data_IF_638042710163
#
_entry.id   IF_638042710163
#
_cell.length_a   1.000
_cell.length_b   1.000
_cell.length_c   1.000
_cell.angle_alpha   90.00
_cell.angle_beta   90.00
_cell.angle_gamma   90.00
#
_symmetry.space_group_name_H-M   'P 1'
#
loop_
_entity.id
_entity.type
_entity.pdbx_description
1 polymer ?
#
# COMPACT_ATOMS: atom_id res chain seq x y z
N UNK A 1 61.42 -17.60 -1.09
CA UNK A 1 60.22 -17.70 -0.45
C UNK A 1 59.41 -18.57 -1.23
N UNK A 2 58.52 -19.59 -0.22
CA UNK A 2 58.00 -20.29 -0.36
C UNK A 2 57.01 -20.62 -1.62
N UNK A 3 56.06 -20.85 -2.30
CA UNK A 3 54.60 -20.93 -3.16
C UNK A 3 53.73 -20.71 -2.16
N UNK A 4 53.00 -19.61 -1.80
CA UNK A 4 51.91 -19.79 -0.87
C UNK A 4 50.90 -20.77 -0.92
N UNK A 5 51.09 -21.30 -2.00
CA UNK A 5 50.29 -22.69 -2.84
C UNK A 5 50.65 -23.50 -2.25
N UNK A 6 51.42 -23.61 -2.07
CA UNK A 6 51.98 -25.26 -2.11
C UNK A 6 51.45 -25.90 -0.42
N UNK A 7 50.78 -25.87 0.33
CA UNK A 7 49.49 -25.82 1.86
C UNK A 7 48.24 -25.92 1.25
N UNK A 8 48.00 -25.41 0.06
CA UNK A 8 46.58 -24.98 -0.30
C UNK A 8 45.56 -26.52 -0.63
N UNK A 9 44.64 -26.59 -0.50
CA UNK A 9 43.73 -27.44 -1.00
C UNK A 9 41.90 -27.02 -1.29
N UNK A 10 42.00 -27.42 -2.87
CA UNK A 10 41.11 -26.81 -3.30
C UNK A 10 39.71 -27.30 -3.33
N UNK A 11 38.44 -26.93 -2.93
CA UNK A 11 36.86 -27.67 -2.54
C UNK A 11 36.45 -26.73 -3.54
N UNK A 12 35.35 -27.19 -4.01
CA UNK A 12 34.56 -27.01 -5.06
C UNK A 12 33.56 -25.83 -4.01
N UNK A 13 33.13 -25.07 -4.12
CA UNK A 13 31.84 -24.22 -3.79
C UNK A 13 30.94 -24.98 -3.38
N UNK A 14 30.45 -25.70 -4.25
CA UNK A 14 28.79 -26.15 -4.17
C UNK A 14 28.90 -27.60 -2.91
N UNK A 15 30.12 -28.14 -2.76
CA UNK A 15 30.59 -29.22 -1.81
C UNK A 15 30.67 -28.37 -0.70
N UNK A 16 31.38 -26.98 -0.23
CA UNK A 16 31.69 -26.18 0.68
C UNK A 16 30.62 -25.76 1.22
N UNK A 17 29.21 -25.29 0.02
CA UNK A 17 28.02 -24.28 1.02
C UNK A 17 27.33 -25.87 1.45
N UNK A 18 27.65 -27.07 1.09
CA UNK A 18 26.79 -27.97 1.63
C UNK A 18 27.05 -28.25 2.86
N UNK A 19 28.23 -28.59 3.18
CA UNK A 19 28.94 -28.56 4.42
C UNK A 19 28.69 -27.55 4.90
N UNK A 20 28.89 -26.35 4.68
CA UNK A 20 28.86 -25.27 5.78
C UNK A 20 27.36 -25.73 6.44
N UNK A 21 26.32 -25.82 5.66
CA UNK A 21 24.53 -25.94 5.76
C UNK A 21 24.75 -27.22 6.69
N UNK A 22 25.21 -27.82 6.72
CA UNK A 22 24.52 -29.57 6.97
C UNK A 22 25.77 -29.38 8.86
N UNK A 23 26.78 -28.43 8.68
CA UNK A 23 27.95 -28.02 9.87
C UNK A 23 26.51 -27.57 10.63
N UNK A 24 26.19 -26.29 10.22
CA UNK A 24 24.51 -25.33 10.73
C UNK A 24 23.84 -26.50 11.20
N UNK A 25 23.06 -27.04 10.74
CA UNK A 25 22.69 -28.31 11.16
C UNK A 25 22.69 -29.02 12.34
N UNK A 26 23.82 -29.25 12.13
CA UNK A 26 24.10 -30.36 13.33
C UNK A 26 24.69 -29.40 14.30
N UNK A 27 24.65 -28.25 14.49
CA UNK A 27 24.64 -27.36 16.01
C UNK A 27 23.00 -26.63 15.82
N UNK A 28 22.06 -27.26 15.55
CA UNK A 28 20.60 -27.29 15.75
C UNK A 28 20.02 -26.03 14.93
N UNK A 29 20.81 -25.46 14.71
CA UNK A 29 20.42 -24.16 13.28
C UNK A 29 19.49 -24.82 12.24
N UNK A 30 17.90 -24.26 12.28
CA UNK A 30 16.92 -24.85 11.30
C UNK A 30 17.19 -25.22 9.96
N UNK A 31 16.92 -26.17 9.46
CA UNK A 31 17.30 -26.28 7.64
C UNK A 31 17.36 -25.62 6.75
N UNK A 32 15.75 -24.43 7.03
CA UNK A 32 15.80 -23.12 5.77
C UNK A 32 16.82 -22.19 6.25
N UNK A 33 17.35 -21.54 7.71
CA UNK A 33 18.09 -20.93 8.25
C UNK A 33 19.59 -21.07 7.81
N UNK A 34 19.75 -22.42 8.21
CA UNK A 34 21.41 -23.04 7.76
C UNK A 34 21.55 -22.71 6.14
N UNK A 35 20.76 -22.96 5.47
CA UNK A 35 20.67 -22.70 3.84
C UNK A 35 21.13 -20.50 3.86
N UNK A 36 20.06 -20.34 4.55
CA UNK A 36 20.45 -18.76 4.45
C UNK A 36 22.15 -18.62 4.71
N UNK A 37 22.60 -19.02 6.26
CA UNK A 37 23.69 -18.59 6.80
C UNK A 37 25.22 -19.58 5.89
N UNK A 38 24.94 -20.25 5.38
CA UNK A 38 25.62 -20.97 4.11
C UNK A 38 25.40 -20.10 2.96
N UNK A 39 24.96 -19.72 1.96
CA UNK A 39 24.60 -19.17 1.00
C UNK A 39 25.52 -17.92 1.51
N UNK A 40 25.27 -17.04 2.53
CA UNK A 40 25.98 -16.12 2.91
C UNK A 40 27.64 -15.83 3.06
N UNK A 41 28.08 -17.12 3.79
CA UNK A 41 29.54 -17.38 4.39
C UNK A 41 30.09 -17.84 2.73
N UNK A 42 29.54 -18.68 2.16
CA UNK A 42 30.04 -19.10 0.56
C UNK A 42 29.98 -17.87 -0.45
N UNK A 43 29.33 -17.10 -0.11
CA UNK A 43 29.26 -15.52 -1.13
C UNK A 43 30.51 -15.09 -0.76
N UNK A 44 30.84 -14.93 0.31
CA UNK A 44 32.65 -14.09 0.61
C UNK A 44 33.25 -14.86 -0.02
N UNK A 45 33.26 -16.03 0.02
CA UNK A 45 34.72 -17.11 -0.49
C UNK A 45 34.46 -16.91 -1.79
N UNK A 46 33.75 -16.88 -2.59
CA UNK A 46 33.08 -16.73 -4.17
C UNK A 46 33.67 -15.13 -4.42
N UNK A 47 33.79 -14.59 -3.46
CA UNK A 47 34.67 -13.17 -4.10
C UNK A 47 35.69 -12.90 -3.38
N UNK A 48 36.34 -14.39 -2.79
CA UNK A 48 38.54 -13.72 -2.61
C UNK A 48 38.00 -13.03 -1.20
N UNK A 49 36.98 -13.26 0.13
CA UNK A 49 36.83 -12.57 1.16
C UNK A 49 36.79 -13.56 2.38
N UNK A 50 38.36 -13.99 2.22
CA UNK A 50 38.53 -15.37 3.14
C UNK A 50 38.05 -15.45 4.54
N UNK A 51 38.69 -13.87 4.79
CA UNK A 51 38.39 -13.13 6.34
C UNK A 51 36.79 -13.51 6.68
N UNK A 52 36.06 -13.56 5.76
CA UNK A 52 34.65 -13.33 6.48
C UNK A 52 33.25 -14.52 5.59
N UNK A 53 33.89 -15.50 4.70
CA UNK A 53 33.54 -16.72 4.32
C UNK A 53 33.68 -18.08 5.21
N UNK A 54 34.36 -19.56 4.71
CA UNK A 54 34.30 -20.35 5.32
C UNK A 54 35.23 -20.55 7.03
N UNK A 55 36.17 -19.82 7.06
CA UNK A 55 36.88 -19.87 8.01
C UNK A 55 36.44 -19.26 9.01
N UNK A 56 35.24 -18.58 9.27
CA UNK A 56 34.34 -17.88 10.15
C UNK A 56 33.25 -19.01 11.00
N UNK A 57 33.12 -19.84 10.06
CA UNK A 57 32.28 -21.38 10.43
C UNK A 57 32.26 -21.79 11.46
N UNK A 58 33.47 -22.13 11.77
CA UNK A 58 33.81 -22.80 13.36
C UNK A 58 34.43 -21.57 14.33
N UNK A 59 34.80 -20.97 14.49
CA UNK A 59 35.45 -19.97 15.53
C UNK A 59 34.42 -19.26 16.13
N UNK A 60 33.73 -18.46 14.78
CA UNK A 60 32.21 -17.41 15.19
C UNK A 60 31.38 -18.36 15.58
N UNK A 61 30.60 -19.22 14.79
CA UNK A 61 28.99 -19.55 14.81
C UNK A 61 29.11 -20.73 15.71
N UNK A 62 29.80 -21.75 14.99
CA UNK A 62 29.96 -23.57 15.72
C UNK A 62 30.28 -23.61 17.37
N UNK A 63 31.10 -22.36 17.57
CA UNK A 63 32.00 -22.25 19.12
C UNK A 63 30.79 -21.38 19.80
N UNK A 64 30.36 -20.54 19.64
CA UNK A 64 29.45 -19.29 20.08
C UNK A 64 27.85 -20.18 20.31
N UNK A 65 27.47 -20.88 19.09
CA UNK A 65 26.40 -21.62 19.62
C UNK A 65 26.72 -22.74 20.51
N UNK A 66 27.72 -23.15 20.72
CA UNK A 66 28.24 -24.53 22.38
C UNK A 66 28.48 -23.52 23.41
N UNK A 67 29.06 -22.44 23.08
CA UNK A 67 28.98 -21.31 24.00
C UNK A 67 27.83 -20.84 24.30
N UNK A 68 26.68 -20.81 23.99
CA UNK A 68 25.45 -20.05 24.68
C UNK A 68 25.45 -18.62 24.39
N UNK A 69 26.35 -17.92 23.69
CA UNK A 69 26.13 -16.72 23.55
C UNK A 69 25.34 -16.48 22.11
N UNK A 70 25.29 -17.30 21.09
CA UNK A 70 24.40 -17.13 19.89
C UNK A 70 23.30 -18.19 20.10
N UNK A 71 22.21 -18.39 20.11
CA UNK A 71 21.16 -18.81 19.70
C UNK A 71 21.02 -19.46 18.23
N UNK A 72 20.84 -20.81 18.52
CA UNK A 72 20.91 -22.00 16.93
C UNK A 72 19.39 -21.25 16.73
N UNK A 73 18.14 -21.11 17.03
CA UNK A 73 17.04 -20.68 16.86
C UNK A 73 17.17 -19.53 16.52
N UNK A 74 16.90 -18.40 15.34
CA UNK A 74 16.16 -17.50 15.37
C UNK A 74 14.68 -17.06 15.80
N UNK A 75 14.99 -16.18 16.82
CA UNK A 75 13.42 -15.46 17.23
C UNK A 75 13.71 -14.15 16.23
N UNK A 76 12.41 -14.14 15.49
CA UNK A 76 12.59 -12.55 14.92
C UNK A 76 11.89 -11.92 15.24
N UNK A 77 11.45 -10.63 16.09
CA UNK A 77 10.21 -10.25 16.74
C UNK A 77 10.28 -8.67 15.97
N UNK A 78 9.27 -8.13 15.51
CA UNK A 78 8.87 -6.74 15.35
C UNK A 78 8.21 -5.94 16.23
N UNK A 79 9.77 -5.15 17.04
CA UNK A 79 9.09 -4.41 18.26
C UNK A 79 8.63 -3.17 17.37
N UNK A 80 8.55 -2.68 16.61
CA UNK A 80 7.94 -1.79 16.60
C UNK A 80 7.54 -1.56 14.75
N UNK A 81 6.37 -0.91 13.87
CA UNK A 81 6.39 -0.75 12.81
C UNK A 81 5.49 0.13 12.51
N UNK A 82 6.25 0.90 11.48
CA UNK A 82 5.65 1.49 10.55
C UNK A 82 5.46 1.44 9.28
N UNK A 83 4.41 2.56 8.04
CA UNK A 83 4.46 2.02 6.60
C UNK A 83 5.84 1.92 6.24
N UNK A 84 6.50 2.67 6.56
CA UNK A 84 8.20 3.08 5.91
C UNK A 84 9.06 2.35 6.41
N UNK A 85 9.29 1.65 7.98
CA UNK A 85 9.94 1.75 8.84
C UNK A 85 9.85 0.41 9.77
N UNK A 86 10.58 -0.84 10.57
CA UNK A 86 10.60 -1.38 11.21
C UNK A 86 11.56 -1.66 12.37
N UNK A 87 11.50 -1.87 13.32
CA UNK A 87 12.57 -2.13 14.76
C UNK A 87 12.35 -3.70 14.84
N UNK A 88 13.53 -4.59 14.46
CA UNK A 88 13.22 -5.80 14.80
C UNK A 88 14.56 -6.12 15.82
N UNK A 89 14.10 -7.30 16.92
CA UNK A 89 14.65 -7.95 17.93
C UNK A 89 15.19 -9.14 17.20
N UNK A 90 16.56 -9.57 17.50
CA UNK A 90 16.56 -11.23 17.03
C UNK A 90 17.12 -12.23 17.90
N UNK A 91 16.84 -11.42 19.21
CA UNK A 91 17.42 -12.49 20.36
C UNK A 91 18.38 -13.26 20.42
N UNK A 92 19.37 -12.70 20.33
CA UNK A 92 20.84 -13.22 20.13
C UNK A 92 20.71 -14.34 19.00
N UNK A 93 19.83 -14.55 17.80
CA UNK A 93 20.19 -15.66 17.04
C UNK A 93 20.83 -15.19 15.89
N UNK A 94 20.76 -15.91 14.73
CA UNK A 94 21.67 -15.86 14.00
C UNK A 94 21.64 -14.50 13.03
N UNK A 95 22.69 -13.96 12.82
CA UNK A 95 22.90 -12.53 11.98
C UNK A 95 22.38 -12.88 10.87
N UNK A 96 22.79 -14.01 10.31
CA UNK A 96 22.84 -13.72 8.68
C UNK A 96 20.46 -14.03 8.10
N UNK A 97 20.39 -14.96 9.35
CA UNK A 97 18.84 -15.09 9.39
C UNK A 97 18.05 -13.52 9.34
N UNK A 98 18.39 -13.29 10.34
CA UNK A 98 17.89 -11.35 10.86
C UNK A 98 17.91 -10.78 9.96
N UNK A 99 19.26 -10.29 9.24
CA UNK A 99 19.85 -9.91 8.13
C UNK A 99 18.74 -10.03 7.29
N UNK A 100 18.35 -11.23 6.26
CA UNK A 100 17.94 -11.70 5.37
C UNK A 100 16.85 -10.89 5.48
N UNK A 101 15.47 -11.72 6.63
CA UNK A 101 14.53 -11.68 6.62
C UNK A 101 14.18 -9.71 7.42
N UNK A 102 15.30 -8.99 8.07
CA UNK A 102 14.80 -7.53 7.44
C UNK A 102 14.81 -7.13 6.42
N UNK A 103 15.71 -7.65 5.52
CA UNK A 103 16.22 -6.78 3.77
C UNK A 103 14.37 -7.37 3.17
N UNK A 104 14.27 -8.15 3.44
CA UNK A 104 12.82 -8.62 2.69
C UNK A 104 11.88 -8.13 3.59
N UNK A 105 11.45 -7.53 4.83
CA UNK A 105 10.94 -6.48 5.07
C UNK A 105 10.79 -5.21 5.40
N UNK A 106 12.15 -5.07 4.43
CA UNK A 106 12.58 -3.57 4.25
C UNK A 106 11.83 -3.45 2.54
N UNK A 107 12.65 -4.16 1.61
CA UNK A 107 12.13 -4.63 0.67
C UNK A 107 10.57 -4.64 -0.05
N UNK A 108 10.17 -5.39 1.02
CA UNK A 108 8.21 -5.35 1.13
C UNK A 108 7.69 -4.01 1.10
N UNK A 109 8.46 -3.49 2.71
CA UNK A 109 7.48 -1.62 2.71
C UNK A 109 8.43 -1.05 1.83
N UNK A 110 9.88 -1.12 1.09
CA UNK A 110 9.60 -0.13 0.02
C UNK A 110 8.94 -0.55 -1.92
N UNK A 111 8.55 -1.40 -1.32
CA UNK A 111 6.94 -1.93 -2.40
C UNK A 111 6.04 -0.92 -2.33
N UNK A 112 5.97 -0.36 -1.14
CA UNK A 112 4.63 0.70 -0.21
C UNK A 112 5.54 1.89 0.29
N UNK A 113 5.65 3.62 -1.22
CA UNK A 113 6.43 4.42 -0.33
C UNK A 113 5.76 5.76 -0.59
N UNK A 114 5.89 6.90 0.05
CA UNK A 114 5.42 7.92 0.09
C UNK A 114 5.37 9.03 0.56
N UNK A 115 5.08 10.23 0.97
CA UNK A 115 5.23 11.43 1.58
C UNK A 115 3.83 11.94 1.91
N UNK A 116 3.89 12.46 3.32
CA UNK A 116 2.80 13.44 3.90
C UNK A 116 3.03 14.59 4.29
N UNK A 117 2.44 15.45 3.88
CA UNK A 117 2.44 16.95 4.54
C UNK A 117 0.82 17.40 4.77
N UNK A 118 1.21 17.67 6.12
CA UNK A 118 0.10 18.54 6.65
C UNK A 118 0.35 19.83 7.38
N UNK A 119 -0.41 20.60 7.34
CA UNK A 119 -0.06 22.10 7.11
C UNK A 119 -1.30 22.45 8.57
N UNK A 120 -1.40 23.33 9.27
CA UNK A 120 -2.34 24.03 10.56
C UNK A 120 -2.62 25.43 10.41
N UNK A 121 -3.45 25.90 10.56
CA UNK A 121 -3.52 27.76 10.87
C UNK A 121 -4.44 27.46 12.11
N UNK A 122 -4.34 27.63 13.38
CA UNK A 122 -5.20 27.63 14.34
C UNK A 122 -5.35 29.59 14.94
N UNK A 123 -4.73 29.96 14.15
CA UNK A 123 -5.29 31.76 14.19
C UNK A 123 -5.99 32.83 13.27
N UNK A 124 -6.13 33.74 14.17
CA UNK A 124 -6.99 34.76 12.84
C UNK A 124 -8.10 34.72 12.40
N UNK A 125 -8.17 35.08 11.24
CA UNK A 125 -10.19 34.95 10.52
C UNK A 125 -9.96 34.15 9.74
N UNK A 126 -9.46 33.42 9.32
CA UNK A 126 -9.37 32.42 8.44
C UNK A 126 -8.24 31.44 9.36
N UNK A 127 -8.70 29.87 9.63
CA UNK A 127 -8.59 28.66 10.15
C UNK A 127 -8.87 27.55 9.22
N UNK A 128 -7.76 26.54 9.75
CA UNK A 128 -7.97 25.65 8.90
C UNK A 128 -6.75 24.47 8.35
N UNK A 129 -6.95 23.62 7.91
CA UNK A 129 -5.54 22.44 7.67
C UNK A 129 -5.39 22.06 6.25
N UNK A 130 -4.53 21.52 5.62
CA UNK A 130 -4.45 20.95 4.32
C UNK A 130 -3.88 20.31 4.60
N UNK A 131 -4.17 18.86 4.15
CA UNK A 131 -3.41 17.33 4.10
C UNK A 131 -2.85 17.12 2.64
N UNK A 132 -1.89 16.98 2.40
CA UNK A 132 -1.52 16.45 0.86
C UNK A 132 -0.35 14.55 1.19
N UNK A 133 -1.00 14.04 0.78
CA UNK A 133 -0.79 12.46 1.04
C UNK A 133 0.01 12.52 -0.46
N UNK A 134 1.07 12.11 -0.68
CA UNK A 134 1.61 11.25 -1.69
C UNK A 134 2.31 9.74 -1.60
N UNK A 135 1.36 8.57 -2.55
CA UNK A 135 1.96 7.30 -1.97
C UNK A 135 1.54 6.46 -3.39
N UNK A 136 2.80 5.80 -3.60
CA UNK A 136 2.72 4.91 -4.39
C UNK A 136 3.17 3.23 -4.04
N UNK A 137 2.24 2.35 -4.18
CA UNK A 137 1.94 0.86 -4.15
C UNK A 137 2.24 0.65 -5.53
N UNK A 138 3.37 -0.96 -5.46
CA UNK A 138 3.29 -1.95 -6.06
C UNK A 138 3.27 -3.34 -5.13
N UNK A 139 2.36 -4.03 -6.13
CA UNK A 139 1.84 -5.30 -5.60
C UNK A 139 2.81 -6.61 -7.22
N UNK A 140 3.15 -7.96 -7.09
CA UNK A 140 3.16 -8.59 -7.21
C UNK A 140 2.58 -9.91 -6.73
N UNK A 141 2.03 -11.03 -7.69
CA UNK A 141 0.93 -11.93 -7.25
C UNK A 141 1.73 -12.91 -8.30
N UNK A 142 1.71 -14.20 -7.64
CA UNK A 142 1.85 -15.36 -8.58
C UNK A 142 0.97 -15.43 -9.27
N UNK A 143 1.55 -15.92 -11.15
CA UNK A 143 0.20 -16.42 -11.64
C UNK A 143 -0.67 -15.21 -12.48
N UNK A 144 -0.42 -14.02 -11.62
CA UNK A 144 -1.09 -12.63 -12.03
C UNK A 144 -0.40 -12.18 -13.09
N UNK A 145 -0.49 -11.31 -13.87
CA UNK A 145 0.07 -10.21 -15.11
C UNK A 145 1.19 -10.79 -15.21
N UNK A 146 1.29 -12.33 -15.81
CA UNK A 146 2.53 -13.06 -16.42
C UNK A 146 3.97 -13.01 -14.95
N UNK A 147 3.43 -12.77 -13.86
CA UNK A 147 4.36 -12.58 -12.73
C UNK A 147 4.89 -11.18 -12.50
N UNK A 148 4.74 -9.98 -13.18
CA UNK A 148 4.86 -8.68 -13.32
C UNK A 148 4.16 -7.74 -12.41
N UNK A 149 4.85 -6.77 -11.43
CA UNK A 149 4.00 -5.82 -10.68
C UNK A 149 3.49 -4.97 -11.19
N UNK A 150 2.04 -5.20 -10.74
CA UNK A 150 1.26 -4.41 -10.69
C UNK A 150 0.74 -3.60 -9.84
N UNK A 151 -0.39 -2.26 -10.02
CA UNK A 151 -0.55 -1.48 -9.49
C UNK A 151 -2.08 -1.45 -8.76
N UNK A 152 -2.01 -2.05 -7.22
CA UNK A 152 -3.31 -2.29 -6.83
C UNK A 152 -4.71 -0.93 -7.06
N UNK A 153 -6.19 -1.89 -6.51
CA UNK A 153 -6.75 -0.75 -6.76
C UNK A 153 -7.09 0.30 -5.49
N UNK A 154 -5.95 0.28 -4.61
CA UNK A 154 -5.46 0.91 -3.69
C UNK A 154 -4.22 2.54 -3.41
N UNK A 155 -3.92 2.07 -5.25
CA UNK A 155 -2.52 3.12 -5.21
C UNK A 155 -3.25 3.93 -5.78
N UNK A 156 -3.16 5.00 -4.97
CA UNK A 156 -3.80 6.79 -4.73
C UNK A 156 -2.44 7.35 -5.21
N UNK A 157 -1.97 7.95 -5.91
CA UNK A 157 -0.66 8.57 -5.97
C UNK A 157 -0.75 9.98 -5.34
N UNK A 158 -1.99 10.64 -5.63
CA UNK A 158 -2.26 12.44 -5.12
C UNK A 158 -3.68 12.14 -4.21
N UNK A 159 -3.67 12.78 -2.76
CA UNK A 159 -4.93 12.94 -2.24
C UNK A 159 -4.68 14.22 -1.53
N UNK A 160 -4.95 14.77 -1.46
CA UNK A 160 -5.32 16.09 -1.26
C UNK A 160 -6.50 16.29 -0.49
N UNK A 161 -6.86 16.96 0.64
CA UNK A 161 -8.01 17.35 1.69
C UNK A 161 -7.42 18.83 2.41
N UNK A 162 -8.37 19.61 2.11
CA UNK A 162 -8.39 21.48 2.73
C UNK A 162 -9.98 21.19 3.66
N UNK A 163 -9.88 21.80 4.86
CA UNK A 163 -10.44 22.36 4.96
C UNK A 163 -10.41 23.56 5.93
N UNK A 164 -11.26 24.75 5.12
CA UNK A 164 -10.90 26.20 5.65
C UNK A 164 -12.41 26.42 6.62
N UNK A 165 -11.98 27.57 7.67
CA UNK A 165 -12.86 28.20 8.31
C UNK A 165 -12.75 29.71 8.48
N UNK A 166 -13.70 30.43 8.03
CA UNK A 166 -13.20 31.97 7.95
C UNK A 166 -14.77 32.92 8.90
N UNK A 167 -14.04 33.12 10.01
CA UNK A 167 -14.74 34.13 10.75
C UNK A 167 -15.07 35.43 10.22
N UNK A 168 -15.99 35.73 9.31
CA UNK A 168 -15.97 37.19 9.23
C UNK A 168 -16.49 38.17 10.18
N UNK A 169 -17.24 37.70 11.18
CA UNK A 169 -17.41 38.39 12.24
C UNK A 169 -18.57 37.17 13.49
N UNK A 170 -18.78 37.68 14.32
CA UNK A 170 -19.26 36.59 15.44
C UNK A 170 -20.63 36.57 14.52
N UNK A 171 -21.12 36.54 13.97
CA UNK A 171 -22.52 36.42 13.54
C UNK A 171 -22.01 35.76 12.39
N UNK A 172 -21.10 35.74 11.35
CA UNK A 172 -21.22 34.85 9.95
C UNK A 172 -19.71 34.00 9.79
N UNK A 173 -20.31 32.86 9.71
CA UNK A 173 -19.23 32.35 9.44
C UNK A 173 -19.06 31.57 8.53
N UNK A 174 -17.99 31.27 7.41
CA UNK A 174 -17.91 30.54 6.17
C UNK A 174 -17.05 29.32 6.65
N UNK A 175 -17.41 27.87 5.47
CA UNK A 175 -16.62 26.79 5.72
C UNK A 175 -16.93 26.02 4.25
N UNK A 176 -15.09 25.99 4.07
CA UNK A 176 -15.36 24.98 2.73
C UNK A 176 -14.71 24.30 3.16
N UNK A 177 -14.61 22.49 2.23
CA UNK A 177 -13.94 21.63 2.23
C UNK A 177 -13.81 21.14 0.78
N UNK A 178 -12.59 20.78 0.96
CA UNK A 178 -12.05 20.52 -0.68
C UNK A 178 -11.78 19.07 -0.24
N UNK A 179 -11.54 18.03 -1.40
CA UNK A 179 -11.04 16.17 -1.72
C UNK A 179 -11.35 16.47 -2.82
N UNK A 180 -9.65 15.86 -3.08
CA UNK A 180 -9.36 15.69 -4.16
C UNK A 180 -8.42 14.51 -3.88
N UNK A 181 -8.50 12.99 -5.07
CA UNK A 181 -7.99 12.09 -4.71
C UNK A 181 -7.72 11.17 -6.20
N UNK A 182 -6.46 11.17 -6.55
CA UNK A 182 -6.24 10.00 -7.75
C UNK A 182 -7.52 8.85 -8.08
N UNK A 183 -7.77 8.38 -8.71
CA UNK A 183 -8.77 7.47 -9.49
C UNK A 183 -8.14 6.14 -8.80
N UNK A 184 -9.12 4.99 -8.54
CA UNK A 184 -8.22 3.86 -8.16
C UNK A 184 -8.23 3.03 -9.96
N UNK A 185 -7.38 2.24 -9.48
CA UNK A 185 -6.98 1.51 -10.71
C UNK A 185 -7.86 -0.04 -10.56
N UNK A 186 -8.63 -0.11 -12.05
CA UNK A 186 -9.51 -0.91 -12.04
C UNK A 186 -8.86 -2.10 -13.35
N UNK A 187 -9.70 -3.17 -13.62
CA UNK A 187 -9.08 -4.27 -14.46
C UNK A 187 -10.63 -4.18 -15.55
N UNK A 188 -9.99 -3.58 -17.07
CA UNK A 188 -11.12 -3.59 -18.25
C UNK A 188 -11.01 -4.54 -18.83
N UNK A 189 -11.59 -5.17 -20.06
CA UNK A 189 -11.60 -6.05 -20.97
C UNK A 189 -10.47 -5.13 -22.27
N UNK A 190 -9.15 -5.71 -22.44
CA UNK A 190 -8.35 -5.05 -23.34
C UNK A 190 -8.67 -5.22 -24.53
N UNK A 191 -10.20 -6.57 -25.05
CA UNK A 191 -10.41 -7.11 -26.00
C UNK A 191 -11.83 -7.93 -26.12
N UNK A 192 -12.59 -7.64 -26.86
CA UNK A 192 -13.76 -8.79 -27.00
C UNK A 192 -13.31 -10.03 -28.03
N UNK A 193 -13.85 -11.53 -27.64
CA UNK A 193 -14.08 -12.44 -28.80
C UNK A 193 -15.05 -12.91 -28.79
N UNK A 194 -15.49 -12.78 -30.19
CA UNK A 194 -17.36 -13.16 -30.17
C UNK A 194 -16.87 -14.95 -31.05
N UNK A 195 -17.88 -15.68 -30.14
CA UNK A 195 -17.51 -16.97 -30.08
C UNK A 195 -19.02 -17.50 -29.79
N UNK A 196 -19.56 -18.08 -31.21
CA UNK A 196 -21.11 -18.45 -30.76
C UNK A 196 -21.78 -17.50 -30.36
N UNK A 197 -21.81 -16.63 -31.58
CA UNK A 197 -22.49 -15.04 -30.83
C UNK A 197 -22.77 -14.60 -28.81
N UNK A 198 -21.33 -15.58 -28.41
CA UNK A 198 -21.24 -15.03 -27.14
C UNK A 198 -19.64 -13.83 -27.21
N UNK A 199 -19.64 -12.50 -26.46
CA UNK A 199 -18.94 -11.64 -26.27
C UNK A 199 -18.27 -12.08 -25.34
N UNK A 200 -16.95 -12.78 -25.35
CA UNK A 200 -16.07 -13.14 -24.45
C UNK A 200 -14.93 -12.11 -23.87
N UNK A 201 -15.15 -11.13 -22.95
CA UNK A 201 -13.93 -10.33 -22.48
C UNK A 201 -12.87 -11.36 -22.45
N UNK A 202 -11.62 -10.35 -23.08
CA UNK A 202 -10.73 -10.99 -22.79
C UNK A 202 -9.41 -9.80 -21.93
N UNK A 203 -9.00 -10.23 -20.73
CA UNK A 203 -8.20 -9.78 -19.86
C UNK A 203 -6.54 -9.80 -19.78
N UNK A 204 -6.19 -8.78 -20.63
CA UNK A 204 -4.45 -8.89 -20.37
C UNK A 204 -3.71 -8.78 -19.46
N UNK A 205 -4.13 -7.89 -18.76
CA UNK A 205 -3.19 -7.02 -17.46
C UNK A 205 -4.65 -6.73 -16.61
N UNK A 206 -4.21 -7.32 -15.03
CA UNK A 206 -4.56 -6.50 -14.04
C UNK A 206 -4.48 -5.08 -14.38
N UNK A 207 -5.59 -4.54 -13.37
CA UNK A 207 -5.71 -3.38 -13.19
C UNK A 207 -5.05 -1.77 -14.39
N UNK A 208 -5.27 -2.26 -15.62
CA UNK A 208 -4.90 -2.01 -17.17
C UNK A 208 -5.31 -0.15 -16.92
N UNK A 209 -6.20 0.05 -16.38
CA UNK A 209 -6.97 1.47 -16.42
C UNK A 209 -7.25 2.35 -14.98
N UNK A 210 -7.44 3.33 -15.33
CA UNK A 210 -7.54 4.11 -13.49
C UNK A 210 -8.92 5.01 -13.94
N UNK A 211 -9.53 4.79 -12.88
CA UNK A 211 -10.87 5.27 -12.51
C UNK A 211 -10.74 7.08 -13.14
N UNK A 212 -11.67 7.68 -13.24
CA UNK A 212 -11.63 9.14 -13.41
C UNK A 212 -10.74 9.55 -11.70
N UNK A 213 -10.47 10.58 -11.74
CA UNK A 213 -9.99 10.96 -10.46
C UNK A 213 -11.42 11.78 -9.58
N UNK A 214 -11.16 11.66 -8.19
CA UNK A 214 -12.21 11.81 -7.38
C UNK A 214 -12.22 13.52 -6.84
N UNK A 215 -12.98 14.32 -6.83
CA UNK A 215 -12.96 16.20 -6.86
C UNK A 215 -14.42 16.74 -6.11
N UNK A 216 -14.10 16.70 -4.91
CA UNK A 216 -15.08 17.15 -4.43
C UNK A 216 -14.92 18.72 -3.75
N UNK A 217 -15.59 19.96 -3.70
CA UNK A 217 -15.80 20.68 -2.74
C UNK A 217 -17.31 21.28 -2.31
N UNK A 218 -17.00 21.23 -0.48
CA UNK A 218 -18.12 21.75 0.11
C UNK A 218 -18.23 22.92 0.46
N UNK A 219 -19.18 23.46 -0.27
CA UNK A 219 -19.19 24.99 1.21
C UNK A 219 -20.44 25.04 1.95
N UNK A 220 -20.15 25.56 3.33
CA UNK A 220 -20.55 26.16 3.98
C UNK A 220 -20.98 27.33 4.80
N UNK A 221 -22.41 28.23 4.85
CA UNK A 221 -22.30 29.43 5.84
C UNK A 221 -23.29 28.91 6.63
N UNK A 222 -22.75 29.87 8.02
CA UNK A 222 -23.21 29.78 9.29
C UNK A 222 -23.87 30.96 9.58
N UNK A 223 -24.96 31.35 9.91
CA UNK A 223 -25.50 32.66 10.19
C UNK A 223 -25.95 32.80 12.11
N UNK A 224 -25.30 33.30 12.70
CA UNK A 224 -25.82 33.39 13.99
C UNK A 224 -26.84 34.07 14.09
N UNK A 225 -28.18 33.99 14.33
CA UNK A 225 -29.24 35.21 14.41
C UNK A 225 -29.68 35.87 15.83
N UNK A 226 -29.35 34.92 16.81
CA UNK A 226 -29.14 35.47 18.28
C UNK A 226 -28.26 37.05 18.72
N UNK A 227 -28.69 38.07 19.12
CA UNK A 227 -28.12 39.03 19.83
C UNK A 227 -27.11 38.38 21.01
N UNK A 228 -25.89 38.94 20.71
CA UNK A 228 -24.62 38.54 22.09
C UNK A 228 -25.45 38.86 23.28
N UNK A 229 -25.68 38.42 24.02
CA UNK A 229 -26.13 38.32 25.12
C UNK A 229 -27.68 37.58 25.35
N UNK A 230 -28.25 37.41 24.14
CA UNK A 230 -29.37 36.75 24.54
C UNK A 230 -29.60 35.55 24.75
N UNK A 231 -30.82 35.43 25.61
CA UNK A 231 -30.64 33.79 26.67
C UNK A 231 -30.98 32.54 25.20
N UNK A 232 -31.63 33.12 23.96
CA UNK A 232 -31.89 32.12 22.74
C UNK A 232 -30.72 32.43 22.57
N UNK A 233 -29.98 31.10 22.02
CA UNK A 233 -29.11 30.64 20.61
C UNK A 233 -29.84 30.29 19.42
N UNK A 234 -30.13 30.98 18.08
CA UNK A 234 -30.73 30.53 17.04
C UNK A 234 -29.06 30.79 16.00
N UNK A 235 -28.94 29.35 15.46
CA UNK A 235 -28.03 29.06 14.35
C UNK A 235 -29.35 28.94 13.17
N UNK A 236 -28.84 29.38 12.05
CA UNK A 236 -29.07 28.97 10.34
C UNK A 236 -27.89 28.45 9.55
N UNK A 237 -27.85 27.12 9.38
CA UNK A 237 -27.07 26.80 8.35
C UNK A 237 -27.31 26.48 7.27
N UNK A 238 -26.54 26.75 5.98
CA UNK A 238 -26.98 26.40 4.50
C UNK A 238 -25.38 26.26 4.40
N UNK A 239 -26.08 24.84 3.27
CA UNK A 239 -24.59 24.32 2.88
C UNK A 239 -24.99 24.05 1.23
N UNK A 240 -23.75 23.27 0.56
CA UNK A 240 -23.59 22.74 -0.81
C UNK A 240 -23.06 21.48 -0.52
N UNK A 241 -23.36 20.52 -0.72
CA UNK A 241 -22.73 19.11 -0.95
C UNK A 241 -22.44 19.14 -2.35
N UNK A 242 -21.08 18.67 -2.76
CA UNK A 242 -20.53 18.73 -4.35
C UNK A 242 -21.00 19.49 -5.01
N UNK A 243 -20.74 20.80 -4.68
CA UNK A 243 -20.67 22.11 -5.86
C UNK A 243 -20.68 21.93 -6.91
N UNK A 244 -19.74 21.22 -7.29
CA UNK A 244 -19.71 20.74 -8.71
C UNK A 244 -20.36 20.32 -9.81
N UNK A 245 -21.26 19.28 -8.79
CA UNK A 245 -22.30 18.67 -9.74
C UNK A 245 -21.66 17.38 -9.91
N UNK A 246 -20.21 17.12 -9.76
CA UNK A 246 -19.56 16.00 -10.56
C UNK A 246 -19.72 14.32 -10.28
N UNK A 247 -19.95 13.90 -10.36
CA UNK A 247 -20.48 11.93 -10.86
C UNK A 247 -19.41 11.97 -10.39
N UNK A 248 -18.91 11.59 -9.51
CA UNK A 248 -17.65 10.63 -8.52
C UNK A 248 -17.95 9.07 -9.03
N UNK A 249 -17.24 8.18 -9.41
CA UNK A 249 -17.22 6.89 -9.84
C UNK A 249 -16.56 5.76 -8.70
N UNK A 250 -17.19 5.31 -8.28
CA UNK A 250 -16.17 4.25 -7.02
C UNK A 250 -16.36 2.96 -7.90
N UNK A 251 -16.87 1.84 -8.76
CA UNK A 251 -17.49 1.03 -9.44
C UNK A 251 -17.30 1.18 -11.05
N UNK A 252 -16.82 1.00 -11.79
CA UNK A 252 -17.17 0.39 -13.41
C UNK A 252 -17.15 -1.16 -13.37
N UNK A 253 -18.46 -1.63 -14.54
CA UNK A 253 -19.05 -2.79 -14.46
C UNK A 253 -19.15 -2.80 -15.91
N UNK A 254 -18.33 -4.63 -16.28
CA UNK A 254 -18.37 -4.54 -17.63
C UNK A 254 -19.53 -5.78 -18.22
N UNK A 255 -20.16 -5.83 -17.36
CA UNK A 255 -21.16 -7.63 -17.46
C UNK A 255 -22.69 -7.41 -17.58
N UNK A 256 -22.82 -5.91 -17.81
CA UNK A 256 -24.16 -5.81 -17.84
C UNK A 256 -25.01 -5.50 -19.23
N UNK A 257 -25.95 -6.09 -19.18
CA UNK A 257 -27.00 -5.42 -20.76
C UNK A 257 -27.56 -4.74 -20.23
N UNK A 258 -28.55 -3.85 -21.62
CA UNK A 258 -29.85 -3.00 -21.07
C UNK A 258 -31.11 -3.76 -21.86
N UNK A 259 -31.91 -4.40 -21.08
CA UNK A 259 -33.25 -4.64 -21.06
C UNK A 259 -34.24 -3.80 -21.89
N UNK A 260 -35.06 -4.84 -22.63
CA UNK A 260 -36.04 -3.70 -23.48
C UNK A 260 -36.74 -2.56 -22.86
N UNK A 261 -36.81 -2.16 -21.27
CA UNK A 261 -37.11 -1.57 -20.33
C UNK A 261 -36.00 -0.36 -20.06
N UNK A 262 -35.12 -0.19 -20.79
CA UNK A 262 -33.90 0.62 -20.09
C UNK A 262 -33.46 0.05 -18.48
N UNK A 263 -33.26 -0.95 -18.30
CA UNK A 263 -32.45 -1.31 -17.03
C UNK A 263 -31.32 -2.25 -17.20
N UNK A 264 -30.44 -1.88 -16.40
CA UNK A 264 -29.36 -2.52 -16.87
C UNK A 264 -29.23 -3.76 -15.75
N UNK A 265 -28.98 -5.14 -16.33
CA UNK A 265 -29.20 -6.62 -15.65
C UNK A 265 -27.99 -7.37 -16.27
N UNK A 266 -27.70 -8.27 -15.56
CA UNK A 266 -26.66 -9.53 -15.85
C UNK A 266 -27.44 -10.50 -16.50
N UNK A 267 -27.07 -10.22 -17.54
CA UNK A 267 -27.72 -11.79 -18.49
C UNK A 267 -27.43 -13.29 -17.89
N UNK A 268 -28.80 -13.68 -18.23
CA UNK A 268 -28.36 -14.63 -17.63
C UNK A 268 -28.87 -16.09 -18.65
N UNK A 269 -29.20 -15.67 -20.04
CA UNK A 269 -29.54 -16.53 -20.90
C UNK A 269 -28.14 -16.07 -21.91
N UNK A 270 -27.75 -17.09 -22.76
CA UNK A 270 -26.40 -17.08 -23.40
C UNK A 270 -26.77 -17.27 -24.95
N UNK A 271 -28.27 -17.33 -25.31
CA UNK A 271 -28.43 -17.61 -26.72
C UNK A 271 -28.58 -16.29 -27.43
N UNK A 272 -28.39 -15.39 -27.39
CA UNK A 272 -28.31 -14.23 -28.04
C UNK A 272 -26.94 -13.23 -27.82
N UNK A 273 -26.73 -12.23 -28.97
CA UNK A 273 -25.74 -11.62 -29.04
C UNK A 273 -26.10 -10.90 -28.02
N UNK A 274 -24.95 -9.94 -27.07
CA UNK A 274 -24.95 -9.45 -26.20
C UNK A 274 -24.49 -8.31 -26.46
N UNK A 275 -24.58 -6.53 -26.10
CA UNK A 275 -23.78 -5.50 -26.17
C UNK A 275 -23.26 -6.02 -24.47
N UNK A 276 -22.13 -5.54 -24.06
CA UNK A 276 -21.82 -5.48 -23.03
C UNK A 276 -21.54 -3.74 -22.67
N UNK A 277 -22.37 -3.43 -21.86
CA UNK A 277 -22.29 -1.92 -21.56
C UNK A 277 -21.74 -1.25 -20.30
N UNK A 278 -20.77 -0.27 -20.40
CA UNK A 278 -19.94 0.20 -19.20
C UNK A 278 -21.03 0.72 -18.07
N UNK A 279 -21.12 0.16 -16.73
CA UNK A 279 -21.84 1.01 -15.98
C UNK A 279 -21.13 1.26 -14.88
N UNK A 280 -21.42 2.82 -14.68
CA UNK A 280 -20.78 3.19 -13.56
C UNK A 280 -21.89 3.36 -12.61
N UNK A 281 -21.46 3.48 -11.15
CA UNK A 281 -22.04 3.84 -9.50
C UNK A 281 -21.26 5.19 -8.95
N UNK A 282 -22.06 6.51 -8.84
CA UNK A 282 -21.72 7.43 -7.85
C UNK A 282 -22.60 7.51 -7.28
N UNK A 283 -22.27 8.39 -5.83
CA UNK A 283 -23.24 8.11 -4.21
C UNK A 283 -24.29 9.71 -4.74
N UNK A 284 -24.05 10.72 -5.62
CA UNK A 284 -24.83 11.91 -5.68
C UNK A 284 -24.12 12.43 -5.92
N UNK A 285 -24.99 13.63 -6.60
CA UNK A 285 -24.47 15.05 -7.23
C UNK A 285 -24.62 16.09 -6.27
N UNK A 286 -24.97 17.06 -6.73
CA UNK A 286 -25.11 18.44 -5.54
C UNK A 286 -26.18 18.34 -4.83
N UNK A 287 -26.03 18.48 -3.47
CA UNK A 287 -27.02 18.30 -2.42
C UNK A 287 -27.36 19.68 -1.50
N UNK A 288 -28.24 20.28 -1.83
CA UNK A 288 -28.48 21.93 -0.54
C UNK A 288 -29.13 21.39 0.65
N UNK A 289 -28.53 22.19 1.27
CA UNK A 289 -29.36 21.70 2.76
C UNK A 289 -29.44 22.98 3.84
N UNK A 290 -30.44 22.67 4.38
CA UNK A 290 -30.90 23.92 4.92
C UNK A 290 -30.64 23.24 6.56
N UNK A 291 -30.38 24.22 7.61
CA UNK A 291 -30.27 23.31 9.32
C UNK A 291 -30.43 24.53 9.83
N UNK A 292 -32.01 24.44 10.97
CA UNK A 292 -31.83 25.54 12.09
C UNK A 292 -31.57 24.89 13.20
N UNK A 293 -30.51 25.38 14.28
CA UNK A 293 -30.96 25.17 15.44
C UNK A 293 -30.98 26.02 16.45
N UNK A 294 -32.22 25.83 17.32
CA UNK A 294 -32.30 26.53 18.21
C UNK A 294 -31.78 25.81 19.77
N UNK A 295 -31.71 26.41 20.68
CA UNK A 295 -31.01 26.58 21.88
C UNK A 295 -31.89 27.34 22.97
N UNK A 296 -31.93 27.16 24.28
CA UNK A 296 -32.13 28.11 25.70
C UNK A 296 -31.19 27.83 26.40
#
# INVERSE_FOLDING_TARGET
>A
MGNIYDDVIWVDFDTLETFMKDVFVGVGVPDEDAGICANVLIASDKRGIDSHGVGRLKPIYVDRIRDGVQNPVTDFEIVRESPTTAVVDGHNGMGHVIAYRSMKLAIEKAKAYGMEIWLKKNSGKLLGWLGYTYSRVSRETKDINNNQSYYPYYDRPHQLQIRLAYHLSPRFNFNAALYYMTGGRTTVPSAFYDYNNLIIPIYNEKNNMRLPDYHRLDIAAEFRLSRQGSRFRQILSLSIYNVYNRNNPFLVSFNKIMDDNGNFVVPANFDQKQTIIPTQLSVAGIIPSINYKFSF
#
